data_IF_705773151338
#
_entry.id   IF_705773151338
#
_cell.length_a   1.000
_cell.length_b   1.000
_cell.length_c   1.000
_cell.angle_alpha   90.00
_cell.angle_beta   90.00
_cell.angle_gamma   90.00
#
_symmetry.space_group_name_H-M   'P 1'
#
loop_
_entity.id
_entity.type
_entity.pdbx_description
1 polymer ?
#
# COMPACT_ATOMS: atom_id res chain seq x y z
N UNK A 1 -8.45 -4.64 -15.29
CA UNK A 1 -9.26 -4.99 -14.21
C UNK A 1 -8.97 -4.33 -13.05
N UNK A 2 -9.80 -4.17 -12.38
CA UNK A 2 -9.36 -3.69 -11.09
C UNK A 2 -8.96 -4.64 -10.22
N UNK A 3 -8.13 -4.28 -9.20
CA UNK A 3 -6.85 -4.96 -8.36
C UNK A 3 -7.19 -4.39 -6.56
N UNK A 4 -7.42 -4.86 -6.09
CA UNK A 4 -7.91 -4.47 -4.87
C UNK A 4 -7.31 -5.20 -3.39
N UNK A 5 -6.00 -4.57 -2.72
CA UNK A 5 -5.25 -5.18 -1.80
C UNK A 5 -5.52 -4.67 -0.65
N UNK A 6 -5.93 -5.42 0.47
CA UNK A 6 -6.12 -4.88 1.89
C UNK A 6 -5.08 -5.50 2.95
N UNK A 7 -4.54 -4.63 3.75
CA UNK A 7 -3.71 -5.06 4.86
C UNK A 7 -4.58 -4.90 6.41
N UNK A 8 -4.65 -6.18 6.66
CA UNK A 8 -5.24 -6.15 8.34
C UNK A 8 -4.56 -6.72 9.07
N UNK A 9 -4.84 -6.52 10.28
CA UNK A 9 -2.91 -6.73 11.09
C UNK A 9 -3.41 -8.23 12.02
N UNK A 10 -4.86 -8.54 11.62
CA UNK A 10 -4.79 -10.16 12.21
C UNK A 10 -4.74 -11.07 11.20
N UNK A 11 -4.77 -11.00 10.07
CA UNK A 11 -5.07 -11.35 8.86
C UNK A 11 -4.12 -11.64 7.82
N UNK A 12 -3.15 -9.99 7.71
CA UNK A 12 -2.35 -10.12 6.75
C UNK A 12 -2.73 -9.52 5.23
N UNK A 13 -2.13 -9.54 4.36
CA UNK A 13 -2.68 -8.75 3.01
C UNK A 13 -3.34 -9.67 1.97
N UNK A 14 -4.80 -9.03 1.66
CA UNK A 14 -5.70 -10.18 1.03
C UNK A 14 -5.65 -9.60 -0.19
N UNK A 15 -5.72 -10.09 -1.43
CA UNK A 15 -6.31 -9.68 -2.74
C UNK A 15 -7.36 -9.95 -3.42
N UNK A 16 -8.15 -9.03 -3.78
CA UNK A 16 -9.46 -9.00 -4.74
C UNK A 16 -8.73 -8.60 -6.21
N UNK A 17 -9.70 -9.54 -7.61
CA UNK A 17 -9.70 -8.69 -8.25
C UNK A 17 -11.01 -9.31 -8.87
N UNK A 18 -11.47 -8.07 -9.42
CA UNK A 18 -12.90 -7.64 -10.16
C UNK A 18 -13.49 -7.94 -8.71
N UNK A 19 -13.55 -7.59 -7.53
CA UNK A 19 -14.17 -7.93 -6.30
C UNK A 19 -14.53 -9.28 -6.21
N UNK A 20 -13.66 -10.30 -6.55
CA UNK A 20 -13.67 -11.86 -5.94
C UNK A 20 -12.14 -11.94 -5.48
N UNK A 21 -12.44 -12.10 -4.31
CA UNK A 21 -11.34 -12.87 -3.28
C UNK A 21 -10.42 -13.80 -3.72
N UNK A 22 -8.93 -13.40 -4.20
CA UNK A 22 -8.17 -14.37 -4.88
C UNK A 22 -6.86 -15.36 -3.98
N UNK A 23 -7.19 -14.81 -2.61
CA UNK A 23 -6.15 -15.25 -1.24
C UNK A 23 -5.35 -13.94 -0.25
N UNK A 24 -4.93 -14.76 0.86
CA UNK A 24 -3.95 -13.96 1.72
C UNK A 24 -2.61 -14.46 1.83
N UNK A 25 -1.78 -13.35 2.27
CA UNK A 25 -0.95 -13.40 2.59
C UNK A 25 -0.62 -13.38 4.32
N UNK A 26 -0.46 -14.08 5.18
CA UNK A 26 -0.35 -13.52 6.76
C UNK A 26 0.94 -13.31 6.76
N UNK A 27 0.79 -12.21 8.13
CA UNK A 27 1.59 -11.65 8.94
C UNK A 27 1.77 -10.20 7.99
N UNK A 28 3.10 -9.43 8.65
CA UNK A 28 3.08 -8.15 8.35
C UNK A 28 4.59 -8.21 7.61
N UNK A 29 5.23 -8.94 7.39
CA UNK A 29 6.53 -9.15 6.98
C UNK A 29 6.18 -8.84 5.11
N UNK A 30 4.93 -9.21 4.52
CA UNK A 30 4.24 -9.61 2.97
C UNK A 30 3.83 -7.52 2.97
N UNK A 31 3.43 -7.55 4.20
CA UNK A 31 2.71 -5.94 3.96
C UNK A 31 3.80 -5.06 4.04
N UNK A 32 4.61 -4.89 4.68
CA UNK A 32 5.90 -3.96 4.79
C UNK A 32 6.54 -4.22 3.55
N UNK A 33 7.02 -4.87 3.36
CA UNK A 33 7.31 -5.46 1.56
C UNK A 33 6.67 -4.51 0.81
N UNK A 34 5.44 -4.94 0.75
CA UNK A 34 4.48 -4.43 -0.27
C UNK A 34 4.19 -2.79 -0.23
N UNK A 35 4.08 -2.19 0.96
CA UNK A 35 3.63 -0.58 1.27
C UNK A 35 5.38 0.15 1.11
N UNK A 36 6.45 -0.65 1.05
CA UNK A 36 7.50 -0.08 0.78
C UNK A 36 7.59 0.38 -0.60
N UNK A 37 7.11 0.14 -1.59
CA UNK A 37 7.30 0.17 -3.05
C UNK A 37 6.82 1.84 -3.00
N UNK A 38 5.85 2.27 -2.24
CA UNK A 38 5.42 3.73 -2.08
C UNK A 38 5.95 4.36 -1.18
N UNK A 39 6.14 3.91 0.38
CA UNK A 39 6.24 4.44 1.18
C UNK A 39 7.82 4.36 2.05
N UNK A 40 8.15 3.44 1.08
CA UNK A 40 10.29 2.94 1.71
C UNK A 40 10.85 4.12 1.62
N UNK A 41 12.11 3.75 2.02
CA UNK A 41 13.05 4.70 1.39
C UNK A 41 13.25 4.95 -0.65
N UNK A 42 13.17 4.20 -0.96
CA UNK A 42 13.49 3.91 -2.43
C UNK A 42 12.12 4.36 -3.12
N UNK A 43 11.19 5.17 -3.08
CA UNK A 43 9.76 4.90 -3.33
C UNK A 43 9.79 4.86 -5.11
N UNK A 44 8.24 4.47 -5.74
CA UNK A 44 8.56 4.49 -7.17
C UNK A 44 8.38 6.52 -7.64
N UNK A 45 7.76 6.72 -6.81
CA UNK A 45 7.53 8.17 -6.98
C UNK A 45 7.19 9.14 -5.57
N UNK A 46 8.46 10.18 -5.10
CA UNK A 46 9.04 10.54 -4.08
C UNK A 46 7.45 11.66 -3.97
N UNK A 47 6.93 12.55 -4.61
CA UNK A 47 5.52 12.90 -5.08
C UNK A 47 4.13 12.35 -4.81
N UNK A 48 4.00 11.03 -5.38
CA UNK A 48 2.91 9.85 -4.74
C UNK A 48 3.46 9.80 -3.09
N UNK A 49 4.70 9.06 -2.53
CA UNK A 49 4.86 9.27 -1.17
C UNK A 49 4.56 10.01 -0.48
N UNK A 50 4.83 11.35 -0.75
CA UNK A 50 4.26 12.67 0.17
C UNK A 50 3.02 12.88 0.32
N UNK A 51 2.15 12.46 -0.61
CA UNK A 51 0.49 12.92 -0.80
C UNK A 51 0.30 11.30 -0.14
N UNK A 52 0.34 10.36 0.09
CA UNK A 52 0.30 8.87 0.94
C UNK A 52 0.55 10.03 2.39
N UNK A 53 1.27 10.56 2.69
CA UNK A 53 1.85 10.69 4.38
C UNK A 53 1.05 12.04 4.43
N UNK A 54 -0.12 12.93 3.69
CA UNK A 54 -1.07 13.82 3.87
C UNK A 54 0.04 15.10 3.64
N UNK A 55 1.12 15.14 3.01
CA UNK A 55 1.06 16.16 2.42
C UNK A 55 0.67 16.40 1.24
N UNK A 56 0.44 18.02 1.05
CA UNK A 56 0.08 18.95 0.16
C UNK A 56 0.67 19.79 -0.41
N UNK A 57 0.91 20.27 -1.96
CA UNK A 57 1.65 21.05 -1.94
C UNK A 57 1.56 22.69 -1.84
N UNK A 58 0.27 22.83 -0.65
CA UNK A 58 0.11 23.81 -0.24
C UNK A 58 0.76 24.39 1.73
N UNK A 59 1.12 22.71 1.92
CA UNK A 59 2.28 22.31 2.84
C UNK A 59 3.63 23.03 3.17
N UNK A 60 4.17 23.70 2.00
CA UNK A 60 5.09 24.16 1.89
C UNK A 60 5.48 25.65 1.16
N UNK A 61 4.23 26.05 1.53
CA UNK A 61 4.11 27.92 0.96
C UNK A 61 4.12 28.67 2.87
#
# INVERSE_FOLDING_TARGET
DRIQITYLPEEGVTVFVNGERKGAVEGEDFARAFFSIWLGDHPVDKKMKLVLLGYHENDFL
#
